data_IF_992203881882
#
_entry.id   IF_992203881882
#
_cell.length_a   1.000
_cell.length_b   1.000
_cell.length_c   1.000
_cell.angle_alpha   90.00
_cell.angle_beta   90.00
_cell.angle_gamma   90.00
#
_symmetry.space_group_name_H-M   'P 1'
#
loop_
_entity.id
_entity.type
_entity.pdbx_description
1 polymer ?
#
# COMPACT_ATOMS: atom_id res chain seq x y z
N UNK A 1 -10.49 -12.19 -19.56
CA UNK A 1 -9.59 -12.89 -18.86
C UNK A 1 -9.20 -12.27 -17.36
N UNK A 2 -8.55 -12.84 -16.42
CA UNK A 2 -8.25 -12.34 -15.20
C UNK A 2 -6.55 -11.80 -15.63
N UNK A 3 -6.23 -10.78 -15.00
CA UNK A 3 -4.72 -10.83 -15.28
C UNK A 3 -3.67 -10.82 -14.14
N UNK A 4 -2.69 -11.50 -13.72
CA UNK A 4 -2.31 -11.82 -12.60
C UNK A 4 -1.31 -10.46 -12.82
N UNK A 5 -1.27 -10.20 -11.56
CA UNK A 5 -0.22 -8.61 -11.26
C UNK A 5 1.32 -8.92 -11.58
N UNK A 6 2.02 -8.81 -12.22
CA UNK A 6 3.45 -9.21 -11.96
C UNK A 6 4.61 -8.61 -11.36
N UNK A 7 4.18 -7.57 -10.52
CA UNK A 7 5.19 -6.60 -9.71
C UNK A 7 4.86 -7.22 -8.46
N UNK A 8 5.00 -6.21 -7.24
CA UNK A 8 5.24 -6.86 -6.08
C UNK A 8 3.42 -7.02 -5.43
N UNK A 9 3.50 -8.23 -5.09
CA UNK A 9 1.96 -8.79 -4.78
C UNK A 9 1.77 -8.36 -2.98
N UNK A 10 1.37 -7.85 -2.11
CA UNK A 10 0.99 -7.29 -0.77
C UNK A 10 0.38 -8.98 -0.33
N UNK A 11 1.13 -9.69 0.42
CA UNK A 11 0.69 -11.16 1.09
C UNK A 11 0.85 -10.68 2.43
N UNK A 12 -0.25 -11.27 3.09
CA UNK A 12 -0.35 -11.12 4.56
C UNK A 12 -0.26 -10.19 5.76
N UNK A 13 -0.85 -8.93 4.75
CA UNK A 13 -0.87 -7.58 5.72
C UNK A 13 -1.85 -7.58 6.53
N UNK A 14 -2.16 -6.74 7.76
CA UNK A 14 -3.01 -6.74 8.91
C UNK A 14 -4.52 -6.36 8.25
N UNK A 15 -5.18 -6.51 9.06
CA UNK A 15 -6.34 -5.56 8.40
C UNK A 15 -6.84 -4.56 7.97
N UNK A 16 -5.77 -3.53 9.32
CA UNK A 16 -5.92 -2.16 8.68
C UNK A 16 -5.13 -1.71 7.73
N UNK A 17 -4.11 -2.31 6.96
CA UNK A 17 -3.00 -2.18 6.03
C UNK A 17 -3.51 -2.59 4.62
N UNK A 18 -4.90 -2.61 4.39
CA UNK A 18 -5.40 -2.54 2.99
C UNK A 18 -7.07 -1.73 3.42
N UNK A 19 -7.19 -1.66 1.91
CA UNK A 19 -9.00 -1.18 1.70
C UNK A 19 -9.87 -2.58 1.48
N UNK A 20 -11.10 -1.85 1.35
CA UNK A 20 -12.43 -3.30 1.33
C UNK A 20 -13.19 -2.50 0.55
N UNK A 21 -13.39 -2.90 -0.26
CA UNK A 21 -15.42 -3.05 -0.75
C UNK A 21 -16.43 -3.87 0.50
N UNK A 22 -17.24 -2.73 0.61
CA UNK A 22 -18.09 -3.37 1.35
C UNK A 22 -19.63 -2.88 0.73
N UNK A 23 -20.60 -3.83 1.77
CA UNK A 23 -22.18 -3.13 1.46
C UNK A 23 -22.02 -1.76 2.66
N UNK A 24 -23.05 -0.74 2.16
CA UNK A 24 -23.39 0.39 2.42
C UNK A 24 -24.68 0.10 3.33
N UNK A 25 -24.81 0.76 4.52
CA UNK A 25 -25.86 1.16 5.20
C UNK A 25 -27.02 1.62 4.75
N UNK A 26 -26.92 2.45 3.96
CA UNK A 26 -27.65 3.32 3.18
C UNK A 26 -27.62 3.06 1.49
N UNK A 27 -27.58 1.67 1.06
CA UNK A 27 -27.70 0.61 -0.29
C UNK A 27 -26.02 1.21 -0.89
N UNK A 28 -26.13 -0.03 -1.86
CA UNK A 28 -25.65 -0.07 -2.43
C UNK A 28 -23.80 -0.50 -1.91
N UNK A 29 -22.67 -0.44 -2.35
CA UNK A 29 -21.17 -0.83 -2.15
C UNK A 29 -20.27 0.32 -1.88
N UNK A 30 -19.38 0.38 -0.78
CA UNK A 30 -18.62 1.74 -1.14
C UNK A 30 -17.42 1.28 -0.42
N UNK A 31 -16.04 2.30 -0.38
CA UNK A 31 -14.72 1.43 0.19
C UNK A 31 -14.29 1.97 1.29
N UNK A 32 -14.25 1.18 2.69
CA UNK A 32 -13.91 1.23 3.72
C UNK A 32 -12.28 0.85 4.28
N UNK A 33 -11.84 1.34 5.14
CA UNK A 33 -10.79 1.07 5.65
C UNK A 33 -10.96 1.11 7.33
N UNK A 34 -10.48 -0.09 7.85
CA UNK A 34 -10.00 -0.14 9.21
C UNK A 34 -8.79 0.11 9.52
N UNK A 35 -8.93 1.39 10.25
CA UNK A 35 -8.30 2.41 10.90
C UNK A 35 -7.79 2.07 12.38
N UNK A 36 -6.88 1.98 12.97
CA UNK A 36 -6.66 1.91 14.47
C UNK A 36 -5.60 3.29 14.72
N UNK A 37 -6.34 3.66 15.43
CA UNK A 37 -5.70 4.33 16.97
C UNK A 37 -5.47 3.92 18.48
N UNK A 38 -4.15 3.31 18.36
CA UNK A 38 -3.82 2.64 19.55
C UNK A 38 -4.70 1.52 19.58
N UNK A 39 -4.91 0.61 20.64
CA UNK A 39 -5.93 -0.24 20.77
C UNK A 39 -6.73 -0.12 20.41
N UNK A 40 -7.19 0.68 20.13
CA UNK A 40 -8.89 1.07 19.73
C UNK A 40 -9.13 0.88 17.92
N UNK A 41 -9.88 0.23 17.30
CA UNK A 41 -9.64 0.05 15.99
C UNK A 41 -11.28 0.83 15.52
N UNK A 42 -11.32 1.61 14.79
CA UNK A 42 -11.89 2.71 14.20
C UNK A 42 -12.37 1.69 12.38
N UNK A 43 -13.54 1.39 12.06
CA UNK A 43 -14.31 1.65 10.43
C UNK A 43 -14.72 2.76 10.10
N UNK A 44 -13.90 3.18 9.36
CA UNK A 44 -14.24 4.19 8.14
C UNK A 44 -14.73 3.98 6.46
N UNK A 45 -15.10 4.98 6.70
CA UNK A 45 -16.18 4.57 4.87
C UNK A 45 -15.25 5.87 4.50
N UNK A 46 -15.26 5.81 3.11
CA UNK A 46 -14.74 7.12 1.99
C UNK A 46 -15.80 8.13 1.76
N UNK A 47 -14.84 9.44 1.64
CA UNK A 47 -15.81 10.86 1.77
C UNK A 47 -16.78 10.53 0.39
N UNK A 48 -16.37 9.88 -0.39
CA UNK A 48 -16.87 9.77 -1.91
C UNK A 48 -17.46 8.47 -2.15
N UNK A 49 -17.88 7.92 -3.02
CA UNK A 49 -18.81 6.70 -3.90
C UNK A 49 -17.71 6.20 -4.32
N UNK A 50 -16.56 6.39 -5.30
CA UNK A 50 -15.56 5.73 -6.06
C UNK A 50 -16.14 5.00 -6.79
N UNK A 51 -17.15 5.09 -7.59
CA UNK A 51 -18.12 3.86 -8.27
C UNK A 51 -17.37 3.25 -8.92
N UNK A 52 -16.21 3.73 -9.88
CA UNK A 52 -15.42 2.95 -10.76
C UNK A 52 -14.19 1.96 -9.94
N UNK A 53 -13.78 2.27 -9.18
CA UNK A 53 -13.04 1.71 -8.51
C UNK A 53 -13.89 0.25 -7.62
N UNK A 54 -15.26 0.73 -6.87
CA UNK A 54 -15.68 -0.30 -6.47
C UNK A 54 -15.94 -0.97 -7.50
N UNK A 55 -16.31 -0.56 -8.88
CA UNK A 55 -17.21 -1.89 -10.37
C UNK A 55 -15.63 -2.86 -10.29
N UNK A 56 -14.13 -2.13 -10.17
CA UNK A 56 -13.10 -2.58 -10.60
C UNK A 56 -12.97 -4.35 -10.19
N UNK A 57 -13.34 -3.42 -8.27
CA UNK A 57 -12.37 -4.51 -7.59
C UNK A 57 -13.48 -5.85 -7.70
N UNK A 58 -15.39 -5.27 -7.92
CA UNK A 58 -16.09 -6.09 -8.07
C UNK A 58 -15.91 -7.33 -9.01
N UNK A 59 -15.62 -6.39 -10.15
CA UNK A 59 -15.56 -7.27 -11.60
C UNK A 59 -14.56 -8.25 -11.27
N UNK A 60 -13.52 -8.17 -10.49
CA UNK A 60 -12.24 -9.07 -10.19
C UNK A 60 -13.04 -10.03 -9.16
N UNK A 61 -13.60 -9.72 -8.15
CA UNK A 61 -13.68 -10.67 -6.63
C UNK A 61 -15.20 -11.74 -7.43
N UNK A 62 -16.02 -11.20 -8.34
CA UNK A 62 -17.42 -11.94 -8.92
C UNK A 62 -16.45 -13.21 -9.74
N UNK A 63 -15.84 -12.78 -10.35
CA UNK A 63 -14.90 -13.72 -11.28
C UNK A 63 -14.37 -15.14 -10.49
N UNK A 64 -13.42 -14.53 -9.26
CA UNK A 64 -12.59 -15.14 -8.23
C UNK A 64 -13.36 -16.24 -7.21
N UNK A 65 -14.66 -15.50 -6.78
CA UNK A 65 -14.97 -16.07 -6.20
C UNK A 65 -16.52 -16.46 -6.12
N UNK A 66 -17.14 -16.10 -7.26
CA UNK A 66 -18.83 -15.28 -6.97
C UNK A 66 -19.79 -14.38 -6.86
N UNK A 67 -18.55 -13.50 -5.49
CA UNK A 67 -19.06 -12.46 -4.88
C UNK A 67 -18.57 -11.30 -4.99
N UNK A 68 -19.21 -10.21 -5.03
CA UNK A 68 -18.98 -9.12 -4.75
C UNK A 68 -17.90 -8.44 -3.86
N UNK A 69 -17.30 -7.82 -3.62
CA UNK A 69 -16.69 -7.00 -1.59
C UNK A 69 -15.26 -8.01 -1.88
N UNK A 70 -14.55 -7.17 -1.11
CA UNK A 70 -13.71 -7.82 0.11
C UNK A 70 -12.48 -6.62 -0.43
N UNK A 71 -10.94 -7.33 0.33
CA UNK A 71 -9.94 -6.98 0.19
C UNK A 71 -9.27 -5.91 -1.09
N UNK A 72 -8.69 -5.00 -1.26
CA UNK A 72 -7.63 -4.69 -2.36
C UNK A 72 -6.54 -3.61 -2.26
N UNK A 73 -6.31 -3.81 -2.32
CA UNK A 73 -4.66 -2.63 -2.42
C UNK A 73 -4.67 -1.52 -3.74
N UNK A 74 -4.14 -0.28 -3.37
CA UNK A 74 -3.94 0.65 -4.66
C UNK A 74 -2.23 0.95 -4.23
N UNK A 75 -1.56 0.36 -5.51
CA UNK A 75 0.25 0.87 -5.05
C UNK A 75 0.37 2.25 -5.70
N UNK A 76 1.87 2.43 -5.50
CA UNK A 76 2.41 4.11 -6.05
C UNK A 76 2.33 4.46 -7.32
N UNK A 77 2.08 3.11 -8.32
CA UNK A 77 1.82 3.07 -9.82
C UNK A 77 0.08 3.67 -9.91
N UNK A 78 -0.66 3.34 -8.73
CA UNK A 78 -2.25 3.81 -9.04
C UNK A 78 -2.74 2.42 -9.44
N UNK A 79 -2.28 1.20 -9.49
CA UNK A 79 -2.84 -0.08 -9.53
C UNK A 79 -3.44 -0.68 -8.54
N UNK A 80 -4.71 -1.08 -9.16
CA UNK A 80 -5.73 -1.43 -8.24
C UNK A 80 -5.74 -3.11 -8.00
N UNK A 81 -5.46 -3.47 -7.07
CA UNK A 81 -4.55 -4.93 -6.73
C UNK A 81 -5.66 -5.76 -5.66
N UNK A 82 -6.17 -6.73 -6.60
CA UNK A 82 -6.98 -7.51 -5.96
C UNK A 82 -6.40 -9.12 -5.28
N UNK A 83 -6.48 -9.23 -4.11
CA UNK A 83 -5.84 -10.55 -3.74
C UNK A 83 -6.43 -11.66 -3.89
N UNK A 84 -5.81 -12.40 -4.95
CA UNK A 84 -6.00 -14.09 -4.84
C UNK A 84 -6.63 -15.10 -3.94
N UNK A 85 -7.48 -15.79 -4.01
CA UNK A 85 -8.15 -16.03 -2.76
C UNK A 85 -7.02 -17.47 -2.27
N UNK A 86 -6.80 -18.09 -3.18
CA UNK A 86 -5.74 -18.89 -2.68
C UNK A 86 -3.92 -18.86 -2.17
N UNK A 87 -3.92 -17.19 -2.45
CA UNK A 87 -2.65 -16.76 -1.53
C UNK A 87 -1.62 -16.75 -3.41
N UNK A 88 -1.96 -17.32 -3.86
CA UNK A 88 -0.66 -17.29 -4.84
C UNK A 88 -0.47 -15.93 -5.81
N UNK A 89 -0.95 -14.79 -5.29
CA UNK A 89 -0.86 -13.31 -5.55
C UNK A 89 -1.91 -12.45 -5.42
N UNK A 90 -2.12 -10.85 -6.17
CA UNK A 90 -2.77 -10.04 -6.91
C UNK A 90 -3.48 -10.57 -8.02
N UNK A 91 -4.35 -9.77 -8.59
CA UNK A 91 -4.92 -9.46 -10.11
C UNK A 91 -4.79 -8.45 -9.73
N UNK A 92 -4.45 -7.98 -10.90
CA UNK A 92 -4.56 -6.60 -11.45
C UNK A 92 -5.95 -6.21 -11.81
N UNK A 93 -6.97 -5.22 -11.28
CA UNK A 93 -8.07 -4.88 -11.60
C UNK A 93 -8.11 -3.35 -12.49
N UNK A 94 -7.47 -2.77 -12.65
CA UNK A 94 -7.56 -1.94 -13.11
C UNK A 94 -6.24 -0.22 -12.62
N UNK A 95 -6.33 0.66 -13.13
CA UNK A 95 -5.43 1.96 -12.76
C UNK A 95 -6.39 2.64 -11.84
N UNK A 96 -6.58 3.46 -11.21
CA UNK A 96 -6.97 4.20 -10.18
C UNK A 96 -6.73 5.62 -9.57
N UNK A 97 -6.70 6.82 -10.37
CA UNK A 97 -5.56 7.52 -9.60
C UNK A 97 -5.85 9.03 -8.63
N UNK A 98 -7.68 8.05 -8.59
CA UNK A 98 -8.02 9.17 -6.94
C UNK A 98 -7.87 9.01 -5.84
N UNK A 99 -7.33 10.03 -5.18
CA UNK A 99 -6.66 9.76 -3.51
C UNK A 99 -8.34 9.49 -2.84
N UNK A 100 -7.98 7.97 -2.18
CA UNK A 100 -8.93 7.62 -1.17
C UNK A 100 -8.82 8.41 0.24
N UNK A 101 -10.19 9.44 0.93
CA UNK A 101 -10.25 9.98 1.63
C UNK A 101 -11.30 9.09 2.19
N UNK A 102 -10.86 9.70 3.93
CA UNK A 102 -11.26 9.09 4.82
C UNK A 102 -12.66 10.22 6.24
N UNK A 103 -12.98 10.21 5.98
CA UNK A 103 -13.77 11.28 7.30
C UNK A 103 -13.78 10.12 8.66
N UNK A 104 -12.96 10.95 9.81
CA UNK A 104 -12.39 10.32 11.14
C UNK A 104 -13.46 10.66 12.02
N UNK A 105 -13.81 11.98 11.94
CA UNK A 105 -14.47 13.12 12.88
C UNK A 105 -15.07 14.18 11.90
N UNK A 106 -16.04 15.30 12.29
CA UNK A 106 -16.12 16.39 11.61
C UNK A 106 -14.92 17.70 11.21
N UNK A 107 -13.95 16.95 11.74
CA UNK A 107 -12.69 18.30 11.13
C UNK A 107 -11.39 17.61 10.88
N UNK A 108 -11.48 15.72 11.18
CA UNK A 108 -10.56 15.21 10.84
C UNK A 108 -10.58 14.13 9.59
N UNK A 109 -9.74 14.66 8.47
CA UNK A 109 -9.93 13.57 6.85
C UNK A 109 -8.49 12.63 7.21
N UNK A 110 -8.80 11.32 6.88
CA UNK A 110 -7.65 10.35 6.74
C UNK A 110 -7.24 10.34 5.11
N UNK A 111 -5.89 10.41 5.05
CA UNK A 111 -5.83 10.47 3.34
C UNK A 111 -4.50 9.61 3.71
N UNK A 112 -3.89 9.41 2.43
CA UNK A 112 -2.46 8.42 1.78
C UNK A 112 -1.87 9.78 1.91
N UNK A 113 -2.31 10.60 1.38
CA UNK A 113 -1.31 12.61 1.52
C UNK A 113 -1.32 13.02 2.60
N UNK A 114 0.23 12.88 3.00
CA UNK A 114 0.40 13.74 4.60
C UNK A 114 0.42 15.10 4.72
N UNK A 115 -0.86 15.65 5.54
CA UNK A 115 -1.16 16.95 5.91
C UNK A 115 0.40 17.86 5.96
N UNK A 116 -0.01 19.10 5.71
CA UNK A 116 1.00 20.17 5.94
C UNK A 116 1.92 20.52 6.54
N UNK A 117 3.25 20.32 6.85
CA UNK A 117 4.09 20.15 7.67
C UNK A 117 4.74 19.07 8.41
N UNK A 118 4.23 18.11 7.99
CA UNK A 118 4.47 16.85 8.70
C UNK A 118 6.12 16.51 8.47
N UNK A 119 7.20 16.07 8.74
CA UNK A 119 8.30 15.80 8.68
C UNK A 119 8.57 14.75 8.74
N UNK A 120 9.38 13.80 8.32
CA UNK A 120 10.11 12.86 8.23
C UNK A 120 10.64 12.73 9.71
N UNK A 121 10.34 11.24 10.30
CA UNK A 121 10.23 11.42 12.01
C UNK A 121 8.76 11.63 13.10
N UNK A 122 8.23 12.26 12.24
CA UNK A 122 6.24 12.49 13.27
C UNK A 122 5.80 11.13 12.69
N UNK A 123 5.07 10.90 13.84
CA UNK A 123 4.12 9.86 13.68
C UNK A 123 2.99 9.83 12.54
N UNK A 124 3.35 8.99 11.53
CA UNK A 124 2.20 9.19 10.24
C UNK A 124 0.37 8.94 10.73
N UNK A 125 -0.41 9.82 10.49
CA UNK A 125 -1.42 9.66 10.83
C UNK A 125 -2.08 9.57 9.71
N UNK A 126 -2.06 9.06 8.38
CA UNK A 126 -2.63 8.59 7.36
C UNK A 126 -3.55 7.01 7.91
N UNK A 127 -3.67 6.63 6.30
CA UNK A 127 -3.77 5.04 6.47
C UNK A 127 -2.85 3.88 6.32
N UNK A 128 -2.59 2.87 7.31
CA UNK A 128 -1.35 1.83 7.29
C UNK A 128 -1.36 0.96 5.81
N UNK A 129 -2.82 0.91 4.47
CA UNK A 129 -2.60 0.57 3.70
C UNK A 129 -1.24 1.39 2.41
N UNK A 130 -0.53 0.42 2.27
CA UNK A 130 0.70 0.76 1.50
C UNK A 130 1.39 -0.47 1.09
N UNK A 131 1.90 -0.92 0.13
CA UNK A 131 2.78 -1.51 -0.07
C UNK A 131 4.04 -1.74 0.24
N UNK A 132 3.92 -2.91 0.90
CA UNK A 132 5.49 -3.25 1.59
C UNK A 132 6.96 -3.71 0.76
N UNK A 133 7.66 -2.91 0.99
CA UNK A 133 8.98 -3.02 0.63
C UNK A 133 9.46 -3.69 1.99
N UNK A 134 10.86 -4.32 1.92
CA UNK A 134 12.17 -4.49 2.73
C UNK A 134 13.01 -3.27 2.70
N UNK A 135 13.65 -2.81 3.42
CA UNK A 135 14.95 -1.85 3.75
C UNK A 135 15.53 -2.76 4.31
N UNK A 136 16.88 -2.99 3.72
CA UNK A 136 17.82 -3.94 3.43
C UNK A 136 18.76 -3.41 5.29
N UNK A 137 19.17 -4.26 6.19
CA UNK A 137 19.75 -3.82 7.01
C UNK A 137 21.41 -3.21 6.56
N UNK A 138 21.67 -2.65 7.32
CA UNK A 138 22.78 -1.18 7.10
C UNK A 138 22.76 -0.31 6.07
N UNK A 139 21.20 -0.17 5.51
CA UNK A 139 20.79 1.00 4.66
C UNK A 139 21.09 0.57 3.20
N UNK A 140 21.46 -0.49 2.81
CA UNK A 140 22.20 -1.03 1.76
C UNK A 140 21.82 -1.08 0.71
N UNK A 141 20.53 -1.22 0.71
CA UNK A 141 19.60 -1.63 -0.61
C UNK A 141 17.62 -1.64 -0.22
N UNK A 142 17.09 -1.25 -0.70
CA UNK A 142 15.23 -1.66 -0.99
C UNK A 142 15.02 -2.33 -1.67
N UNK A 143 14.39 -3.80 -0.93
CA UNK A 143 13.90 -5.19 -1.87
C UNK A 143 12.56 -5.65 -1.49
N UNK A 144 11.75 -6.01 -2.84
CA UNK A 144 10.83 -7.36 -2.86
C UNK A 144 10.66 -8.37 -3.39
N UNK A 145 9.99 -9.32 -2.64
CA UNK A 145 9.79 -10.86 -3.53
C UNK A 145 8.86 -10.62 -4.71
N UNK A 146 8.99 -11.57 -5.54
CA UNK A 146 8.34 -12.02 -6.79
C UNK A 146 7.86 -13.18 -6.38
N UNK A 147 6.67 -13.59 -5.92
CA UNK A 147 6.33 -15.16 -6.03
C UNK A 147 5.69 -15.77 -7.77
N UNK A 148 6.11 -16.35 -8.21
CA UNK A 148 5.34 -16.79 -9.43
C UNK A 148 5.13 -18.81 -9.05
N UNK A 149 3.91 -19.07 -8.96
CA UNK A 149 3.72 -20.54 -8.47
C UNK A 149 4.71 -20.50 -7.50
N UNK A 150 5.66 -22.10 -7.66
CA UNK A 150 6.83 -22.02 -6.35
C UNK A 150 7.54 -21.36 -6.12
N UNK A 151 8.35 -20.70 -7.30
CA UNK A 151 9.65 -19.41 -7.28
C UNK A 151 9.01 -18.54 -6.73
N UNK A 152 10.22 -17.83 -5.93
CA UNK A 152 10.62 -16.80 -4.92
C UNK A 152 11.60 -16.12 -5.52
N UNK A 153 11.30 -15.39 -6.43
CA UNK A 153 12.53 -14.26 -6.93
C UNK A 153 12.56 -12.83 -6.01
N UNK A 154 14.12 -12.72 -5.21
CA UNK A 154 14.41 -11.21 -4.91
C UNK A 154 14.41 -10.52 -5.80
N UNK A 155 14.08 -9.64 -5.93
CA UNK A 155 13.76 -7.86 -6.70
C UNK A 155 14.74 -6.48 -6.24
N UNK A 156 15.66 -6.55 -6.15
CA UNK A 156 16.52 -5.75 -5.37
C UNK A 156 16.47 -4.07 -6.44
N UNK A 157 16.46 -2.96 -6.11
CA UNK A 157 16.53 -1.57 -6.22
C UNK A 157 17.86 -1.41 -6.85
N UNK A 158 19.04 -1.70 -6.30
CA UNK A 158 20.24 -1.65 -7.10
C UNK A 158 20.41 -2.04 -8.72
N UNK A 159 19.62 -3.70 -8.70
CA UNK A 159 19.47 -4.13 -9.92
C UNK A 159 18.60 -3.40 -10.93
N UNK A 160 18.12 -1.88 -10.99
CA UNK A 160 17.55 -1.67 -11.58
C UNK A 160 17.88 -0.12 -11.70
N UNK A 161 18.45 0.81 -10.82
CA UNK A 161 18.35 2.07 -10.70
C UNK A 161 20.10 2.30 -10.23
N UNK A 162 21.12 0.92 -10.24
CA UNK A 162 22.35 0.44 -10.12
C UNK A 162 22.69 1.22 -8.55
N UNK A 163 23.54 0.78 -7.46
CA UNK A 163 23.84 0.72 -6.18
C UNK A 163 23.98 1.98 -5.31
N UNK A 164 24.57 3.49 -6.26
CA UNK A 164 24.37 4.78 -5.43
C UNK A 164 23.25 5.24 -5.20
N UNK A 165 22.41 5.12 -6.48
CA UNK A 165 20.85 5.65 -6.29
C UNK A 165 19.80 5.17 -5.08
N UNK A 166 20.23 3.03 -5.25
CA UNK A 166 19.26 2.23 -4.44
C UNK A 166 19.37 2.63 -3.27
N UNK A 167 21.22 3.27 -2.80
CA UNK A 167 22.07 3.31 -1.08
C UNK A 167 21.53 4.75 -1.08
N UNK A 168 21.62 5.41 -1.62
CA UNK A 168 20.91 7.22 -1.48
C UNK A 168 19.72 7.22 -0.66
N UNK A 169 18.43 6.45 -1.64
CA UNK A 169 17.65 6.42 -1.19
C UNK A 169 17.53 5.69 0.30
N UNK A 170 17.79 4.26 0.44
CA UNK A 170 17.74 3.43 1.68
C UNK A 170 18.45 4.21 2.73
N UNK A 171 19.69 5.01 2.59
CA UNK A 171 20.27 5.29 3.04
C UNK A 171 18.88 6.70 4.07
N UNK A 172 18.91 7.46 3.03
CA UNK A 172 17.42 8.31 3.77
C UNK A 172 16.40 7.78 4.07
N UNK A 173 15.87 6.77 3.86
CA UNK A 173 14.47 6.24 4.81
C UNK A 173 15.37 5.84 6.24
N UNK A 174 16.83 4.83 6.47
CA UNK A 174 17.23 4.53 7.32
C UNK A 174 17.84 5.93 8.37
N UNK A 175 18.21 6.78 8.12
CA UNK A 175 18.27 8.64 8.93
C UNK A 175 17.02 8.47 9.82
N UNK A 176 15.69 7.89 9.52
CA UNK A 176 14.37 7.70 10.16
C UNK A 176 14.63 6.86 11.01
N UNK A 177 13.93 5.87 10.26
CA UNK A 177 13.47 4.26 10.76
C UNK A 177 14.80 3.79 11.25
N UNK A 178 15.91 3.70 11.39
CA UNK A 178 17.25 3.32 12.00
C UNK A 178 17.94 1.97 10.93
N UNK A 179 19.10 1.70 10.99
CA UNK A 179 19.69 1.07 10.32
C UNK A 179 19.40 -0.43 9.87
N UNK A 180 18.31 -0.97 11.55
CA UNK A 180 18.21 -2.80 11.26
C UNK A 180 17.83 -3.21 10.34
N UNK A 181 17.13 -2.41 9.56
CA UNK A 181 16.41 -2.36 8.23
C UNK A 181 14.96 -2.98 8.42
N UNK A 182 14.60 -3.76 7.90
CA UNK A 182 12.90 -4.32 7.70
C UNK A 182 11.95 -3.77 7.30
N UNK A 183 10.53 -3.81 7.25
CA UNK A 183 9.31 -3.08 6.04
C UNK A 183 9.37 -1.83 6.44
N UNK A 184 9.06 -0.85 5.15
CA UNK A 184 8.56 0.13 4.66
C UNK A 184 7.85 -0.16 3.88
N UNK A 185 6.83 1.29 4.07
CA UNK A 185 5.56 0.85 3.06
C UNK A 185 5.68 2.48 2.22
N UNK A 186 5.25 1.88 0.77
CA UNK A 186 4.89 3.20 0.22
C UNK A 186 3.31 3.23 -0.09
N UNK A 187 2.81 4.54 0.19
CA UNK A 187 1.30 4.27 -0.70
C UNK A 187 0.56 4.81 -2.00
N UNK A 188 0.00 4.98 -2.25
CA UNK A 188 -0.88 5.71 -4.01
C UNK A 188 -0.40 6.66 -3.78
N UNK A 189 0.17 7.86 -3.03
CA UNK A 189 0.73 9.08 -3.01
C UNK A 189 1.83 9.43 -3.47
N UNK A 190 2.81 7.90 -3.42
CA UNK A 190 3.97 7.96 -2.85
C UNK A 190 4.80 8.36 -1.49
N UNK A 191 4.12 8.61 -0.83
CA UNK A 191 4.67 8.76 0.48
C UNK A 191 5.22 7.08 1.23
N UNK A 192 6.66 7.55 1.73
CA UNK A 192 6.86 5.90 2.94
C UNK A 192 7.23 6.09 4.07
N UNK A 193 6.13 5.20 4.91
CA UNK A 193 6.20 4.99 6.37
C UNK A 193 6.55 3.84 6.60
N UNK A 194 6.91 3.54 8.36
CA UNK A 194 7.27 2.20 8.90
C UNK A 194 7.01 2.17 9.79
N UNK A 195 6.71 0.55 10.17
CA UNK A 195 6.32 0.79 11.65
C UNK A 195 7.74 0.46 12.31
N UNK A 196 7.39 1.29 13.73
CA UNK A 196 8.35 1.31 14.56
C UNK A 196 8.04 0.77 16.12
N UNK A 197 8.79 -0.54 16.41
CA UNK A 197 8.48 -1.05 17.57
C UNK A 197 8.70 -0.02 19.05
N UNK A 198 7.97 -0.04 19.76
CA UNK A 198 8.05 1.05 20.77
C UNK A 198 7.96 0.13 22.09
N UNK A 199 8.36 0.55 23.77
CA UNK A 199 7.39 0.09 25.06
C UNK A 199 5.86 -0.25 25.11
N UNK A 200 5.22 1.19 23.90
CA UNK A 200 3.75 0.94 23.87
C UNK A 200 2.84 0.42 23.00
N UNK A 201 3.84 -0.81 22.04
CA UNK A 201 3.73 -1.32 20.89
C UNK A 201 4.14 -0.28 19.57
N UNK A 202 3.06 -0.89 18.51
CA UNK A 202 3.66 -0.91 16.83
C UNK A 202 3.00 0.72 16.60
N UNK A 203 3.95 1.80 16.69
CA UNK A 203 2.95 2.66 16.05
C UNK A 203 4.10 3.19 14.37
N UNK A 204 3.59 4.01 13.53
CA UNK A 204 4.10 4.27 12.31
C UNK A 204 4.28 5.78 11.75
N UNK A 205 5.53 5.91 11.55
CA UNK A 205 6.42 7.10 11.31
C UNK A 205 6.36 7.25 10.06
N UNK A 206 6.30 8.57 9.27
CA UNK A 206 6.66 8.82 8.10
C UNK A 206 7.97 9.07 8.04
N UNK A 207 8.36 8.82 6.50
CA UNK A 207 9.84 8.71 5.85
C UNK A 207 9.76 9.87 5.06
N UNK A 208 8.68 10.26 4.52
CA UNK A 208 9.05 11.60 3.75
C UNK A 208 8.47 11.05 2.45
N UNK A 209 8.18 11.95 1.11
CA UNK A 209 7.78 10.84 0.30
C UNK A 209 9.26 10.60 -0.53
N UNK A 210 8.58 10.23 -2.07
CA UNK A 210 9.68 9.41 -3.44
C UNK A 210 10.09 10.46 -3.80
N UNK A 211 9.58 11.60 -3.74
CA UNK A 211 9.81 13.03 -4.93
C UNK A 211 10.31 12.31 -6.21
N UNK A 212 11.91 13.03 -6.74
CA UNK A 212 12.75 12.77 -7.38
C UNK A 212 13.55 11.25 -6.90
N UNK A 213 13.32 10.70 -6.09
CA UNK A 213 14.74 9.53 -5.62
C UNK A 213 13.64 8.26 -7.02
N UNK A 214 15.06 8.09 -7.17
CA UNK A 214 14.84 6.77 -8.25
C UNK A 214 14.61 5.66 -7.72
N UNK A 215 13.15 5.08 -7.76
CA UNK A 215 12.59 3.96 -8.10
C UNK A 215 12.37 2.83 -8.97
N UNK A 216 11.74 1.30 -8.72
CA UNK A 216 11.34 0.60 -9.18
C UNK A 216 10.29 1.01 -10.31
N UNK A 217 10.58 0.61 -11.56
CA UNK A 217 9.55 0.98 -12.88
C UNK A 217 8.56 -0.03 -12.42
N UNK A 218 7.53 0.98 -12.70
CA UNK A 218 5.95 0.15 -12.30
C UNK A 218 6.22 -1.02 -14.00
N UNK A 219 5.15 -2.33 -13.06
CA UNK A 219 5.37 -3.12 -13.94
C UNK A 219 4.55 -3.16 -14.84
N UNK A 220 4.86 -4.01 -16.32
CA UNK A 220 4.16 -4.05 -17.49
C UNK A 220 2.51 -5.13 -17.76
N UNK A 221 1.71 -4.43 -17.67
CA UNK A 221 0.50 -4.98 -17.48
C UNK A 221 -0.69 -4.66 -18.61
N UNK A 222 -1.20 -5.43 -19.54
CA UNK A 222 -1.78 -5.34 -20.10
C UNK A 222 -2.96 -4.54 -20.17
N UNK A 223 -3.49 -3.57 -20.67
CA UNK A 223 -3.88 -2.43 -20.19
C UNK A 223 -3.92 -1.37 -19.04
N UNK A 224 -2.81 -0.88 -18.85
CA UNK A 224 -2.46 -0.41 -17.92
C UNK A 224 -2.53 1.48 -18.77
N UNK A 225 -2.78 1.92 -17.83
CA UNK A 225 -3.11 3.42 -18.72
C UNK A 225 -1.48 3.86 -18.40
#
# INVERSE_FOLDING_TARGET
MLIMYPGLSPSNVNKDAKYSVTHSPAGGMEVRLVYRISARERELLTNDRHESLVAMVNKVKEKLNGAPGGAFYINEYHDVLVPHPDGSGCVYAGTYETILEFDYDSQTTISPVPPAGLAPGDSWPGPHAGIPYVLSAGATDIRFNMTSGRRVTEIRLSDVVGHDAARMLARRLAAVKGNSGGRVYINEACHFFAPLITTGGTTYVYLGGLDDDAWFSAPDVPGRL
#
